data_IF_224718143706
#
_entry.id   IF_224718143706
#
_cell.length_a   1.000
_cell.length_b   1.000
_cell.length_c   1.000
_cell.angle_alpha   90.00
_cell.angle_beta   90.00
_cell.angle_gamma   90.00
#
_symmetry.space_group_name_H-M   'P 1'
#
loop_
_entity.id
_entity.type
_entity.pdbx_description
1 polymer ?
#
# COMPACT_ATOMS: atom_id res chain seq x y z
N UNK A 1 -0.57 -24.68 14.04
CA UNK A 1 -0.46 -23.59 13.64
C UNK A 1 1.02 -23.28 13.52
N UNK A 2 2.26 -23.15 12.76
CA UNK A 2 3.17 -22.25 13.31
C UNK A 2 2.66 -21.14 12.81
N UNK A 3 2.78 -20.12 14.18
CA UNK A 3 2.34 -18.62 13.97
C UNK A 3 4.11 -17.47 12.95
N UNK A 4 3.58 -16.79 12.28
CA UNK A 4 4.73 -15.86 12.05
C UNK A 4 5.27 -14.66 13.18
N UNK A 5 6.57 -15.17 12.92
CA UNK A 5 7.38 -14.78 13.87
C UNK A 5 7.04 -12.63 13.69
N UNK A 6 7.76 -11.87 14.72
CA UNK A 6 7.42 -10.74 14.16
C UNK A 6 8.22 -10.23 13.04
N UNK A 7 9.20 -11.17 12.59
CA UNK A 7 10.19 -10.47 11.88
C UNK A 7 9.37 -10.73 10.07
N UNK A 8 8.60 -11.39 10.34
CA UNK A 8 7.89 -11.56 9.14
C UNK A 8 6.73 -10.64 8.99
N UNK A 9 5.94 -10.58 10.00
CA UNK A 9 4.80 -9.17 9.84
C UNK A 9 5.84 -8.10 9.34
N UNK A 10 7.26 -7.23 9.83
CA UNK A 10 7.76 -6.32 9.57
C UNK A 10 8.11 -6.55 8.58
N UNK A 11 8.40 -7.22 7.85
CA UNK A 11 8.61 -7.61 6.39
C UNK A 11 7.73 -7.52 5.31
N UNK A 12 6.45 -7.82 5.85
CA UNK A 12 5.29 -7.92 5.04
C UNK A 12 5.04 -6.59 4.90
N UNK A 13 4.80 -5.61 6.05
CA UNK A 13 4.37 -4.17 6.35
C UNK A 13 5.41 -3.21 5.03
N UNK A 14 6.54 -3.84 5.30
CA UNK A 14 8.13 -3.22 4.73
C UNK A 14 7.42 -3.25 3.28
N UNK A 15 7.32 -4.38 2.81
CA UNK A 15 6.73 -5.26 1.31
C UNK A 15 5.92 -4.55 1.11
N UNK A 16 4.60 -4.32 1.88
CA UNK A 16 3.26 -3.82 1.08
C UNK A 16 3.80 -2.26 1.04
N UNK A 17 4.37 -2.14 1.89
CA UNK A 17 4.64 -0.24 1.64
C UNK A 17 5.52 0.06 0.30
N UNK A 18 6.66 -0.77 0.52
CA UNK A 18 7.88 -0.04 -0.07
C UNK A 18 7.56 -1.19 -1.63
N UNK A 19 6.63 -0.18 -2.59
CA UNK A 19 6.00 -0.78 -4.15
C UNK A 19 6.20 0.19 -5.07
N UNK A 20 5.11 0.65 -6.26
CA UNK A 20 5.08 1.46 -7.47
C UNK A 20 5.43 2.51 -6.79
N UNK A 21 4.52 3.40 -5.89
CA UNK A 21 4.44 4.32 -5.55
C UNK A 21 5.48 5.20 -5.36
N UNK A 22 6.72 4.96 -4.97
CA UNK A 22 7.86 5.50 -4.52
C UNK A 22 8.32 5.75 -5.80
N UNK A 23 8.73 4.48 -6.69
CA UNK A 23 9.03 4.12 -8.07
C UNK A 23 8.84 5.44 -9.08
N UNK A 24 7.32 5.60 -8.92
CA UNK A 24 6.85 6.10 -10.15
C UNK A 24 6.05 7.31 -9.51
N UNK A 25 5.36 8.00 -8.43
CA UNK A 25 4.41 9.00 -8.03
C UNK A 25 5.32 10.26 -8.43
N UNK A 26 6.61 10.29 -8.21
CA UNK A 26 7.70 11.53 -8.03
C UNK A 26 7.60 12.38 -9.63
N UNK A 27 7.05 11.04 -10.80
CA UNK A 27 6.84 11.90 -12.27
C UNK A 27 5.73 12.30 -12.23
N UNK A 28 4.62 11.94 -12.16
CA UNK A 28 3.32 12.22 -12.10
C UNK A 28 3.20 13.95 -11.02
N UNK A 29 3.68 13.70 -10.12
CA UNK A 29 3.98 14.88 -9.08
C UNK A 29 4.29 16.17 -9.56
N UNK A 30 5.65 15.73 -10.47
CA UNK A 30 6.49 17.16 -11.23
C UNK A 30 5.47 17.74 -12.39
N UNK A 31 4.59 17.22 -13.05
CA UNK A 31 3.48 17.61 -13.83
C UNK A 31 3.01 18.71 -13.18
N UNK A 32 2.41 18.94 -12.21
CA UNK A 32 1.85 20.17 -11.61
C UNK A 32 2.74 20.86 -10.75
N UNK A 33 4.00 20.28 -9.93
CA UNK A 33 4.47 21.19 -9.01
C UNK A 33 6.31 21.29 -9.32
N UNK A 34 6.44 22.55 -9.83
CA UNK A 34 7.48 22.62 -10.05
C UNK A 34 8.83 23.31 -9.05
N UNK A 35 8.29 23.38 -7.58
CA UNK A 35 9.01 23.72 -6.49
C UNK A 35 9.38 22.02 -5.80
N UNK A 36 10.34 21.84 -6.23
CA UNK A 36 11.09 20.12 -5.75
C UNK A 36 10.73 19.84 -4.16
N UNK A 37 10.82 21.20 -3.08
CA UNK A 37 10.70 21.16 -1.50
C UNK A 37 9.46 20.75 -1.35
N UNK A 38 8.34 21.56 -2.05
CA UNK A 38 7.22 20.93 -1.40
C UNK A 38 6.82 19.95 -2.07
N UNK A 39 7.57 18.94 -2.99
CA UNK A 39 7.07 17.58 -3.05
C UNK A 39 7.55 16.70 -1.82
N UNK A 40 8.65 17.54 -1.43
CA UNK A 40 9.86 16.45 -0.23
C UNK A 40 8.55 16.62 1.19
N UNK A 41 8.33 17.76 1.21
CA UNK A 41 7.13 18.25 2.39
C UNK A 41 6.20 17.12 2.37
N UNK A 42 5.56 17.18 0.94
CA UNK A 42 4.49 16.27 1.13
C UNK A 42 4.56 14.49 1.44
N UNK A 43 5.47 14.23 1.15
CA UNK A 43 6.19 13.07 1.14
C UNK A 43 6.56 12.89 2.74
N UNK A 44 6.80 14.09 3.22
CA UNK A 44 6.64 13.83 5.20
C UNK A 44 5.54 13.87 5.54
N UNK A 45 4.20 14.57 5.15
CA UNK A 45 3.23 15.03 5.18
C UNK A 45 2.71 13.40 5.06
N UNK A 46 2.62 12.95 4.00
CA UNK A 46 2.22 11.06 3.80
C UNK A 46 2.86 10.78 4.92
N UNK A 47 4.15 10.61 5.38
CA UNK A 47 4.59 9.93 6.14
C UNK A 47 3.67 9.73 7.82
N UNK A 48 3.66 11.15 7.88
CA UNK A 48 3.07 11.46 9.30
C UNK A 48 1.40 11.12 9.79
N UNK A 49 1.01 11.04 7.97
CA UNK A 49 -0.15 10.60 8.00
C UNK A 49 -0.35 8.92 8.22
N UNK A 50 0.79 8.49 7.95
CA UNK A 50 0.69 6.90 7.62
C UNK A 50 1.25 6.55 9.21
N UNK A 51 1.79 7.22 9.72
CA UNK A 51 2.63 7.03 11.11
C UNK A 51 1.08 6.82 11.97
N UNK A 52 0.34 8.45 11.80
CA UNK A 52 -1.22 8.23 12.66
C UNK A 52 -1.77 7.00 12.07
N UNK A 53 -1.72 6.74 11.26
CA UNK A 53 -2.57 5.54 11.19
C UNK A 53 -2.60 4.28 11.72
N UNK A 54 -1.17 4.38 11.03
CA UNK A 54 -0.60 3.06 11.94
C UNK A 54 -0.40 3.09 13.56
N UNK A 55 -0.41 4.33 14.48
CA UNK A 55 -0.78 4.33 15.70
C UNK A 55 -2.22 3.88 16.08
N UNK A 56 -3.06 4.43 15.05
CA UNK A 56 -4.99 4.29 15.90
C UNK A 56 -4.94 2.68 15.34
N UNK A 57 -4.50 1.83 14.14
CA UNK A 57 -4.62 0.40 14.02
C UNK A 57 -3.79 -0.67 15.09
N UNK A 58 -2.78 0.12 15.08
CA UNK A 58 -1.62 -0.72 16.47
C UNK A 58 -2.82 -0.80 17.82
N UNK A 59 -3.63 -0.05 17.76
CA UNK A 59 -4.58 -0.08 19.33
C UNK A 59 -5.29 -0.93 19.09
N UNK A 60 -6.58 -0.72 17.42
CA UNK A 60 -7.47 -1.32 17.19
C UNK A 60 -7.16 -2.94 17.13
N UNK A 61 -5.80 -3.53 16.35
CA UNK A 61 -5.80 -4.64 16.39
C UNK A 61 -5.28 -5.52 17.52
N UNK A 62 -4.76 -4.83 18.32
CA UNK A 62 -4.29 -5.44 20.02
C UNK A 62 -5.61 -5.36 20.58
N UNK A 63 -6.82 -4.84 20.44
CA UNK A 63 -8.25 -5.06 21.22
C UNK A 63 -8.93 -5.81 20.62
N UNK A 64 -8.92 -6.13 19.03
CA UNK A 64 -9.57 -6.92 18.07
C UNK A 64 -8.37 -7.68 17.29
N UNK A 65 -7.86 -9.37 18.10
CA UNK A 65 -6.67 -10.05 17.18
C UNK A 65 -7.00 -10.40 16.51
N UNK A 66 -7.74 -10.48 15.93
CA UNK A 66 -8.42 -11.72 14.36
C UNK A 66 -7.97 -11.03 12.90
N UNK A 67 -7.55 -11.77 12.15
CA UNK A 67 -7.33 -11.68 10.74
C UNK A 67 -8.29 -10.91 9.95
N UNK A 68 -8.41 -10.14 9.05
CA UNK A 68 -8.59 -9.67 8.00
C UNK A 68 -9.11 -8.48 7.85
N UNK A 69 -8.00 -7.68 8.83
CA UNK A 69 -8.09 -5.82 8.97
C UNK A 69 -9.18 -5.31 8.77
N UNK A 70 -9.36 -4.38 8.15
CA UNK A 70 -10.36 -3.37 8.01
C UNK A 70 -11.56 -3.92 7.88
N UNK A 71 -12.24 -5.35 7.39
CA UNK A 71 -12.80 -6.60 7.37
C UNK A 71 -13.57 -6.68 8.69
N UNK A 72 -12.70 -6.79 9.22
CA UNK A 72 -12.70 -7.16 10.89
C UNK A 72 -12.85 -5.90 11.57
N UNK A 73 -12.60 -5.50 11.95
CA UNK A 73 -12.57 -4.09 12.48
C UNK A 73 -14.11 -3.65 12.31
N UNK A 74 -14.67 -3.75 10.94
CA UNK A 74 -15.88 -2.38 10.33
C UNK A 74 -16.96 -3.29 11.23
N UNK A 75 -16.67 -5.10 10.92
CA UNK A 75 -17.73 -6.13 10.98
C UNK A 75 -18.22 -5.70 12.57
N UNK A 76 -16.86 -5.75 13.62
CA UNK A 76 -17.20 -6.00 14.66
C UNK A 76 -17.46 -4.30 15.42
N UNK A 77 -17.49 -3.69 14.88
CA UNK A 77 -17.59 -1.78 15.07
C UNK A 77 -18.25 -1.02 15.26
N UNK A 78 -18.69 -1.42 13.52
CA UNK A 78 -19.84 -0.63 12.65
C UNK A 78 -20.65 -1.08 13.07
N UNK A 79 -20.48 -1.79 11.93
CA UNK A 79 -21.91 -3.03 11.31
C UNK A 79 -21.73 -4.44 10.52
N UNK A 80 -22.05 -5.53 10.23
CA UNK A 80 -21.48 -6.58 9.45
C UNK A 80 -21.32 -6.13 7.97
N UNK A 81 -22.54 -5.04 7.30
CA UNK A 81 -22.10 -4.79 6.32
C UNK A 81 -21.46 -3.64 5.86
N UNK A 82 -21.02 -2.58 6.33
CA UNK A 82 -19.80 -2.17 6.38
C UNK A 82 -18.67 -2.79 6.66
N UNK A 83 -18.39 -3.93 7.57
CA UNK A 83 -17.51 -5.05 7.11
C UNK A 83 -17.24 -5.68 5.70
N UNK A 84 -18.84 -6.32 5.47
CA UNK A 84 -19.09 -6.81 4.01
C UNK A 84 -18.44 -5.80 2.93
N UNK A 85 -18.40 -4.83 3.05
CA UNK A 85 -18.06 -3.71 1.97
C UNK A 85 -16.91 -3.51 1.95
N UNK A 86 -15.79 -3.58 3.18
CA UNK A 86 -14.66 -3.00 3.41
C UNK A 86 -14.04 -4.90 3.00
N UNK A 87 -14.48 -5.80 2.57
CA UNK A 87 -14.06 -7.07 2.59
C UNK A 87 -13.60 -7.25 1.12
N UNK A 88 -14.86 -6.63 0.33
CA UNK A 88 -14.60 -6.11 -1.21
C UNK A 88 -13.75 -5.21 -1.46
N UNK A 89 -13.33 -4.54 -0.83
CA UNK A 89 -12.75 -3.15 -1.16
C UNK A 89 -11.39 -3.39 -0.99
N UNK A 90 -11.26 -3.82 0.44
CA UNK A 90 -9.96 -4.55 0.91
C UNK A 90 -9.04 -5.44 -0.39
N UNK A 91 -10.17 -6.72 -0.47
CA UNK A 91 -9.67 -7.60 -1.60
C UNK A 91 -9.45 -6.96 -2.95
N UNK A 92 -9.82 -5.94 -3.61
CA UNK A 92 -10.20 -5.36 -5.07
C UNK A 92 -9.23 -4.49 -4.94
N UNK A 93 -9.56 -3.45 -4.14
CA UNK A 93 -9.06 -1.83 -4.18
C UNK A 93 -7.59 -1.77 -3.32
N UNK A 94 -7.64 -2.88 -2.57
CA UNK A 94 -6.72 -2.75 -1.15
C UNK A 94 -5.57 -3.67 -1.96
N UNK A 95 -5.84 -4.37 -2.71
CA UNK A 95 -4.71 -5.94 -3.02
C UNK A 95 -4.80 -6.21 -4.42
N UNK A 96 -5.29 -6.41 -5.13
CA UNK A 96 -5.20 -7.03 -6.32
C UNK A 96 -5.49 -5.66 -7.30
N UNK A 97 -5.90 -4.63 -6.81
CA UNK A 97 -4.99 -3.15 -8.14
C UNK A 97 -4.04 -2.84 -8.11
N UNK A 98 -3.03 -2.73 -6.46
CA UNK A 98 -2.30 -2.46 -6.40
C UNK A 98 -0.72 -3.48 -6.97
N UNK A 99 -1.30 -4.70 -6.64
CA UNK A 99 -1.19 -5.98 -7.52
C UNK A 99 -0.66 -5.26 -8.98
N UNK A 100 -1.96 -5.34 -9.74
CA UNK A 100 -2.06 -5.16 -11.08
C UNK A 100 -0.82 -4.04 -11.55
N UNK A 101 -0.96 -2.96 -10.20
CA UNK A 101 0.17 -1.67 -10.67
C UNK A 101 1.94 -2.38 -10.54
N UNK A 102 1.99 -3.12 -9.53
CA UNK A 102 3.59 -3.68 -9.38
C UNK A 102 3.76 -4.70 -10.13
N UNK A 103 2.75 -5.31 -10.62
CA UNK A 103 2.92 -6.05 -11.88
C UNK A 103 3.72 -5.39 -13.23
N UNK A 104 2.69 -4.62 -13.50
CA UNK A 104 2.81 -3.42 -14.56
C UNK A 104 4.47 -3.11 -14.71
N UNK A 105 4.05 -1.94 -13.55
CA UNK A 105 5.50 -1.40 -13.14
C UNK A 105 6.68 -2.07 -13.06
N UNK A 106 6.18 -3.42 -12.84
CA UNK A 106 7.47 -4.76 -13.36
C UNK A 106 7.54 -5.09 -14.76
N UNK A 107 6.93 -4.97 -15.63
CA UNK A 107 7.03 -4.88 -16.92
C UNK A 107 7.55 -4.20 -17.72
N UNK A 108 7.58 -2.55 -17.19
CA UNK A 108 7.64 -1.40 -17.93
C UNK A 108 9.52 -1.16 -17.59
N UNK A 109 9.83 -1.74 -15.74
CA UNK A 109 10.86 -1.81 -15.78
C UNK A 109 12.17 -2.53 -16.63
N UNK A 110 11.66 -3.93 -16.66
CA UNK A 110 11.90 -4.77 -17.48
C UNK A 110 11.84 -4.22 -19.17
N UNK A 111 10.89 -3.64 -19.50
CA UNK A 111 10.96 -3.24 -21.08
C UNK A 111 12.17 -2.08 -21.41
N UNK A 112 12.12 -1.33 -20.34
CA UNK A 112 13.30 0.12 -20.54
C UNK A 112 14.56 -0.40 -20.19
N UNK A 113 14.87 -1.57 -19.46
CA UNK A 113 15.85 -2.20 -19.16
C UNK A 113 16.47 -3.49 -20.20
N UNK A 114 15.86 -3.76 -20.66
CA UNK A 114 16.23 -5.24 -21.95
C UNK A 114 15.57 -5.87 -22.65
N UNK A 115 14.19 -5.59 -22.14
CA UNK A 115 13.20 -6.55 -22.64
C UNK A 115 12.67 -6.25 -23.60
N UNK A 116 12.01 -6.00 -24.42
CA UNK A 116 11.12 -5.00 -25.63
C UNK A 116 9.85 -6.14 -26.27
N UNK A 117 9.04 -6.47 -24.96
CA UNK A 117 7.79 -6.86 -24.76
C UNK A 117 7.08 -6.16 -24.13
N UNK A 118 5.67 -6.31 -24.23
CA UNK A 118 4.73 -5.45 -23.91
C UNK A 118 4.34 -6.08 -22.12
N UNK A 119 4.39 -4.11 -21.56
CA UNK A 119 4.68 -4.97 -20.13
C UNK A 119 3.35 -5.72 -19.20
N UNK A 120 2.39 -5.07 -20.05
CA UNK A 120 1.29 -6.45 -19.62
C UNK A 120 1.50 -7.56 -19.91
N UNK A 121 2.45 -8.29 -20.45
CA UNK A 121 2.85 -9.42 -20.75
C UNK A 121 3.98 -10.15 -19.56
N UNK A 122 4.50 -9.73 -19.57
CA UNK A 122 5.62 -9.98 -18.49
C UNK A 122 4.99 -9.96 -16.84
N UNK A 123 4.01 -8.78 -16.97
CA UNK A 123 2.97 -8.03 -15.53
C UNK A 123 2.52 -9.95 -15.28
N UNK A 124 1.71 -10.15 -16.17
CA UNK A 124 0.73 -11.22 -16.28
C UNK A 124 1.60 -12.67 -16.03
N UNK A 125 2.30 -12.74 -16.22
CA UNK A 125 3.32 -13.86 -15.80
C UNK A 125 3.91 -14.01 -14.81
N UNK A 126 4.29 -12.53 -13.75
CA UNK A 126 4.64 -12.14 -12.67
C UNK A 126 3.56 -12.94 -11.66
N UNK A 127 2.27 -12.23 -12.26
CA UNK A 127 1.15 -12.56 -11.00
C UNK A 127 0.56 -13.76 -11.26
N UNK A 128 0.22 -14.58 -12.55
CA UNK A 128 0.51 -15.63 -12.66
C UNK A 128 1.57 -16.92 -11.91
N UNK A 129 2.36 -16.22 -12.05
CA UNK A 129 3.84 -17.23 -11.16
C UNK A 129 3.80 -17.29 -9.79
N UNK A 130 3.35 -15.97 -9.55
CA UNK A 130 3.41 -15.86 -7.84
C UNK A 130 2.27 -16.36 -7.04
N UNK A 131 0.51 -16.26 -7.55
CA UNK A 131 -0.09 -17.24 -7.65
C UNK A 131 -0.11 -18.52 -7.36
N UNK A 132 0.29 -19.34 -8.42
CA UNK A 132 0.93 -20.26 -8.06
C UNK A 132 1.79 -20.81 -7.07
N UNK A 133 2.55 -20.02 -6.68
CA UNK A 133 3.90 -20.24 -6.29
C UNK A 133 2.96 -20.13 -4.66
N UNK A 134 1.97 -19.43 -4.20
CA UNK A 134 1.41 -19.22 -2.78
C UNK A 134 0.12 -19.87 -2.63
N UNK A 135 -0.53 -20.58 -3.29
CA UNK A 135 -1.38 -21.53 -3.15
C UNK A 135 -0.71 -23.09 -3.22
N UNK A 136 0.65 -23.24 -2.93
CA UNK A 136 0.93 -24.19 -3.25
C UNK A 136 1.10 -25.12 -2.16
N UNK A 137 1.91 -25.03 -1.30
CA UNK A 137 2.34 -24.90 0.16
C UNK A 137 2.27 -23.77 1.21
N UNK A 138 1.81 -23.43 2.33
CA UNK A 138 2.63 -22.65 3.29
C UNK A 138 3.90 -22.09 3.63
N UNK A 139 4.82 -23.58 3.31
CA UNK A 139 6.30 -23.10 3.35
C UNK A 139 6.30 -22.26 2.30
N UNK A 140 6.44 -22.56 0.90
CA UNK A 140 6.35 -21.50 -0.12
C UNK A 140 6.06 -20.14 -0.20
N UNK A 141 4.82 -20.14 -0.06
CA UNK A 141 4.08 -18.82 0.46
C UNK A 141 4.45 -17.85 1.13
N UNK A 142 5.76 -18.35 2.47
CA UNK A 142 5.97 -17.77 3.23
C UNK A 142 7.80 -17.38 3.29
N UNK A 143 8.26 -18.82 2.75
CA UNK A 143 9.62 -19.18 2.39
C UNK A 143 10.45 -18.09 1.47
N UNK A 144 10.62 -17.05 1.87
CA UNK A 144 10.89 -15.88 0.79
C UNK A 144 11.00 -14.53 1.30
N UNK A 145 10.03 -14.38 1.63
CA UNK A 145 8.99 -12.91 2.24
C UNK A 145 10.59 -11.94 2.84
N UNK A 146 11.11 -12.49 3.89
CA UNK A 146 11.93 -12.03 4.54
C UNK A 146 13.15 -11.36 3.45
N UNK A 147 13.63 -12.77 2.92
CA UNK A 147 14.80 -12.33 2.12
C UNK A 147 14.47 -11.73 1.12
N UNK A 148 13.33 -11.41 0.27
CA UNK A 148 12.95 -10.82 -0.63
C UNK A 148 12.89 -8.98 -0.19
N UNK A 149 12.38 -8.72 1.01
CA UNK A 149 12.14 -7.60 1.41
C UNK A 149 13.33 -7.20 2.21
N UNK A 150 14.57 -7.99 2.64
CA UNK A 150 15.65 -7.81 2.89
C UNK A 150 16.54 -7.54 1.75
N UNK A 151 16.66 -8.11 0.99
CA UNK A 151 17.48 -7.76 -0.81
C UNK A 151 16.82 -6.52 -1.45
N UNK A 152 15.42 -6.23 -1.07
CA UNK A 152 14.80 -4.94 -1.75
C UNK A 152 15.65 -3.60 -1.17
N UNK A 153 15.53 -3.81 0.30
CA UNK A 153 16.08 -2.71 1.10
C UNK A 153 17.38 -2.64 0.89
N UNK A 154 18.09 -3.67 0.26
CA UNK A 154 20.14 -3.36 0.30
C UNK A 154 19.92 -2.94 -0.75
N UNK A 155 19.05 -3.05 -2.05
CA UNK A 155 18.99 -2.81 -3.66
C UNK A 155 18.88 -1.16 -3.32
N UNK A 156 17.51 -0.96 -2.89
CA UNK A 156 17.57 0.66 -2.59
C UNK A 156 18.13 1.79 -1.78
N UNK A 157 18.51 0.93 -0.60
CA UNK A 157 19.42 1.80 0.00
C UNK A 157 20.91 1.52 -0.92
N UNK A 158 21.29 0.71 -0.92
CA UNK A 158 22.51 0.77 -2.00
C UNK A 158 22.46 1.56 -3.22
N UNK A 159 21.35 1.90 -4.09
CA UNK A 159 21.01 2.57 -4.88
C UNK A 159 21.22 4.14 -4.16
N UNK A 160 20.84 4.61 -3.44
CA UNK A 160 20.45 5.72 -2.39
C UNK A 160 22.17 5.89 -1.82
N UNK A 161 22.96 5.21 -1.52
CA UNK A 161 24.23 5.31 -0.92
C UNK A 161 25.17 5.85 -2.53
N UNK A 162 24.92 4.88 -3.32
CA UNK A 162 25.91 5.08 -5.00
C UNK A 162 25.28 6.57 -5.32
N UNK A 163 24.25 6.92 -5.52
CA UNK A 163 23.76 8.52 -5.74
C UNK A 163 24.93 9.32 -5.07
N UNK A 164 24.18 9.04 -4.00
CA UNK A 164 25.29 10.30 -2.83
C UNK A 164 26.70 10.41 -3.00
N UNK A 165 27.11 9.16 -3.47
CA UNK A 165 28.46 8.71 -3.37
C UNK A 165 29.19 9.15 -4.93
N UNK A 166 28.53 9.57 -6.11
CA UNK A 166 28.65 10.55 -7.34
C UNK A 166 28.53 11.79 -7.93
N UNK A 167 28.34 12.36 -6.68
CA UNK A 167 28.48 13.79 -6.50
C UNK A 167 27.34 14.55 -7.19
N UNK A 168 25.81 14.28 -6.59
CA UNK A 168 25.12 14.68 -7.58
C UNK A 168 24.83 16.05 -7.95
N UNK A 169 24.28 16.40 -9.40
CA UNK A 169 25.16 17.41 -9.91
C UNK A 169 24.04 18.86 -9.99
N UNK A 170 22.50 18.18 -9.11
CA UNK A 170 21.22 19.15 -8.73
C UNK A 170 20.72 19.18 -7.48
N UNK A 171 21.95 19.38 -6.68
CA UNK A 171 21.63 19.32 -5.45
C UNK A 171 20.82 21.20 -4.73
N UNK A 172 21.51 22.05 -5.96
CA UNK A 172 20.08 23.20 -6.15
C UNK A 172 18.81 22.86 -6.00
N UNK A 173 18.49 21.67 -6.98
CA UNK A 173 16.59 21.62 -6.82
C UNK A 173 16.52 21.74 -5.52
N UNK A 174 16.87 20.83 -4.49
CA UNK A 174 16.39 21.06 -3.21
C UNK A 174 16.65 22.21 -2.16
N UNK A 175 17.97 22.44 -2.66
CA UNK A 175 18.37 23.97 -1.86
C UNK A 175 19.04 24.72 -2.34
N UNK A 176 17.76 25.83 -2.65
CA UNK A 176 17.43 27.04 -3.18
C UNK A 176 17.07 27.83 -2.19
N UNK A 177 17.41 29.28 -2.24
CA UNK A 177 17.36 30.40 -0.91
C UNK A 177 16.22 30.69 -1.39
N UNK A 178 15.17 30.49 -2.33
CA UNK A 178 13.96 31.12 -2.76
C UNK A 178 13.01 30.85 -1.35
N UNK A 179 12.40 31.65 -0.88
CA UNK A 179 11.44 31.82 -0.14
C UNK A 179 10.32 30.64 -0.21
N UNK A 180 9.83 29.00 0.13
CA UNK A 180 8.84 28.31 0.29
C UNK A 180 7.56 29.45 0.08
N UNK A 181 6.97 29.17 -1.26
CA UNK A 181 5.70 30.04 -1.38
C UNK A 181 4.12 28.45 -0.75
N UNK A 182 3.86 29.06 0.33
CA UNK A 182 2.57 28.98 0.88
C UNK A 182 1.28 28.56 0.19
N UNK A 183 1.34 29.18 -0.64
CA UNK A 183 0.41 29.39 -1.86
C UNK A 183 0.50 27.91 -2.60
N UNK A 184 1.67 27.79 -3.24
CA UNK A 184 2.20 26.34 -3.46
C UNK A 184 1.84 25.12 -2.70
N UNK A 185 1.98 25.35 -1.55
CA UNK A 185 1.71 24.23 -0.99
C UNK A 185 0.44 24.02 -0.53
N UNK A 186 -0.89 25.14 -0.32
CA UNK A 186 -1.98 24.82 -0.63
C UNK A 186 -2.70 25.06 -1.92
N UNK A 187 -1.91 24.61 -3.13
CA UNK A 187 -2.25 24.87 -4.52
C UNK A 187 -3.32 23.47 -4.57
N UNK A 188 -3.97 23.31 -6.17
CA UNK A 188 -4.76 22.28 -6.57
C UNK A 188 -4.15 21.22 -6.41
N UNK A 189 -2.74 21.28 -7.16
CA UNK A 189 -1.79 20.66 -7.79
C UNK A 189 -1.17 19.67 -6.43
N UNK A 190 -1.05 20.50 -5.37
CA UNK A 190 -0.34 20.09 -4.54
C UNK A 190 -1.41 19.23 -3.48
N UNK A 191 -2.50 19.38 -3.96
CA UNK A 191 -3.37 18.07 -3.03
C UNK A 191 -3.36 17.19 -4.13
N UNK A 192 -3.79 17.03 -5.42
CA UNK A 192 -3.66 16.06 -6.47
C UNK A 192 -2.16 15.00 -6.06
N UNK A 193 -0.90 15.92 -5.92
CA UNK A 193 0.28 15.27 -5.39
C UNK A 193 0.36 14.35 -3.96
N UNK A 194 -0.57 14.70 -3.06
CA UNK A 194 -1.06 14.13 -2.16
C UNK A 194 -1.33 13.03 -2.31
N UNK A 195 -2.60 12.90 -3.04
CA UNK A 195 -3.16 11.41 -3.55
C UNK A 195 -1.82 10.82 -3.78
N UNK A 196 -1.21 10.94 -4.87
CA UNK A 196 -0.19 10.18 -5.15
C UNK A 196 1.09 10.14 -4.20
N UNK A 197 1.12 10.60 -3.40
CA UNK A 197 1.93 10.39 -1.94
C UNK A 197 1.45 9.46 -0.97
N UNK A 198 0.09 9.94 -0.72
CA UNK A 198 -0.80 8.94 0.33
C UNK A 198 -0.88 7.64 -0.37
N UNK A 199 -0.99 7.41 -1.74
CA UNK A 199 -1.24 5.95 -2.33
C UNK A 199 0.28 5.34 -2.15
N UNK A 200 1.43 6.02 -2.54
CA UNK A 200 2.44 5.00 -2.21
C UNK A 200 3.04 4.64 -0.90
N UNK A 201 2.14 5.51 0.28
CA UNK A 201 2.85 5.01 1.61
C UNK A 201 1.35 3.82 2.34
N UNK A 202 0.87 3.76 1.12
CA UNK A 202 -0.17 2.86 1.49
C UNK A 202 0.42 1.25 1.80
N UNK A 203 -0.39 0.46 2.54
CA UNK A 203 0.17 -0.65 2.83
C UNK A 203 0.56 -0.51 4.54
N UNK A 204 0.68 0.08 5.11
CA UNK A 204 1.14 0.23 6.33
C UNK A 204 0.24 -0.74 7.25
N UNK A 205 -0.84 -0.76 7.11
CA UNK A 205 -2.06 -1.86 7.90
C UNK A 205 -2.04 -3.13 7.44
N UNK A 206 -0.63 -3.68 6.57
CA UNK A 206 -0.70 -4.98 5.85
C UNK A 206 -0.71 -5.96 7.30
N UNK A 207 -0.15 -5.68 8.02
CA UNK A 207 -0.29 -6.68 9.34
C UNK A 207 -1.35 -7.02 9.62
N UNK A 208 -2.35 -6.18 9.88
CA UNK A 208 -3.77 -6.27 10.82
C UNK A 208 -4.39 -7.66 10.21
N UNK A 209 -4.23 -7.83 8.12
CA UNK A 209 -4.50 -8.93 7.65
C UNK A 209 -4.12 -10.48 7.80
N UNK A 210 -2.94 -10.28 8.46
CA UNK A 210 -2.51 -12.38 9.09
C UNK A 210 -2.13 -12.08 10.37
N UNK A 211 -2.70 -11.07 11.77
CA UNK A 211 -3.33 -10.63 12.78
C UNK A 211 -3.38 -12.06 13.72
N UNK A 212 -4.37 -12.84 13.11
CA UNK A 212 -4.36 -14.10 14.02
C UNK A 212 -3.56 -15.05 13.18
N UNK A 213 -2.85 -15.43 12.65
CA UNK A 213 -1.41 -15.65 12.12
C UNK A 213 -0.53 -15.47 12.53
N UNK A 214 -0.24 -14.42 13.45
CA UNK A 214 0.99 -13.17 14.51
C UNK A 214 1.22 -13.48 15.44
N UNK A 215 2.73 -14.33 15.94
CA UNK A 215 2.84 -14.55 17.29
C UNK A 215 3.14 -13.31 18.16
N UNK A 216 2.32 -13.38 19.55
CA UNK A 216 1.93 -12.34 20.56
C UNK A 216 1.50 -11.10 19.38
N UNK A 217 0.79 -11.27 19.32
CA UNK A 217 -0.35 -9.85 18.31
C UNK A 217 -0.02 -8.32 19.30
N UNK A 218 -0.51 -9.02 20.56
CA UNK A 218 -0.93 -7.92 21.19
C UNK A 218 0.53 -7.12 21.41
N UNK A 219 1.82 -8.04 21.35
CA UNK A 219 2.83 -6.84 21.85
C UNK A 219 3.82 -6.58 20.95
N UNK A 220 3.42 -7.34 19.78
CA UNK A 220 4.13 -7.05 18.55
C UNK A 220 3.74 -6.33 17.15
N UNK A 221 2.51 -6.52 17.31
CA UNK A 221 1.74 -5.02 16.03
C UNK A 221 2.37 -4.17 16.34
N UNK A 222 2.06 -3.12 17.74
CA UNK A 222 2.19 -2.01 17.53
C UNK A 222 3.54 -1.55 17.14
N UNK A 223 4.53 -2.51 17.73
CA UNK A 223 6.02 -2.32 17.33
C UNK A 223 6.23 -2.39 15.80
N UNK A 224 5.84 -3.40 15.04
CA UNK A 224 6.14 -4.03 13.49
C UNK A 224 5.23 -2.69 12.66
N UNK A 225 4.11 -2.36 13.04
CA UNK A 225 3.00 -1.10 12.30
C UNK A 225 4.28 0.24 12.23
N UNK A 226 4.65 0.77 13.74
CA UNK A 226 5.17 1.84 13.75
C UNK A 226 6.35 2.44 13.43
N UNK A 227 8.09 0.29 13.80
CA UNK A 227 8.91 0.84 13.01
C UNK A 227 8.96 0.35 11.27
N UNK A 228 7.96 -0.38 10.75
CA UNK A 228 7.38 -0.20 9.62
C UNK A 228 7.44 0.99 8.94
N UNK A 229 6.41 1.57 9.66
CA UNK A 229 5.76 3.22 9.27
C UNK A 229 7.55 4.22 8.60
N UNK A 230 7.78 4.39 10.14
CA UNK A 230 8.69 5.00 10.57
C UNK A 230 10.08 4.85 9.24
N UNK A 231 10.63 3.67 9.49
CA UNK A 231 11.67 3.13 8.55
C UNK A 231 10.98 3.47 7.21
N UNK A 232 10.05 3.08 6.30
CA UNK A 232 9.83 3.76 5.14
C UNK A 232 9.58 5.12 4.85
N UNK A 233 8.66 5.88 5.61
CA UNK A 233 9.03 7.11 5.71
C UNK A 233 10.30 8.01 5.16
N UNK A 234 11.42 7.29 6.15
CA UNK A 234 12.88 7.64 5.74
C UNK A 234 13.57 7.49 4.84
N UNK A 235 13.42 5.96 4.23
CA UNK A 235 13.03 5.60 3.09
C UNK A 235 12.63 6.67 2.14
N UNK A 236 11.45 6.77 1.78
CA UNK A 236 11.21 7.78 0.83
C UNK A 236 11.70 9.02 0.75
N UNK A 237 11.75 9.58 1.85
CA UNK A 237 12.07 10.68 1.31
C UNK A 237 13.87 10.91 1.76
N UNK A 238 14.39 9.62 1.14
CA UNK A 238 16.33 9.88 1.48
C UNK A 238 16.00 9.01 -0.46
N UNK A 239 14.68 8.58 -0.33
CA UNK A 239 15.35 8.46 -2.25
C UNK A 239 14.58 9.30 -3.13
N UNK A 240 13.56 10.05 -2.69
CA UNK A 240 13.47 11.13 -3.48
C UNK A 240 13.73 12.24 -3.56
N UNK A 241 14.41 12.30 -2.09
CA UNK A 241 15.54 13.58 -2.69
C UNK A 241 16.27 12.65 -3.52
N UNK A 242 17.40 11.94 -3.64
CA UNK A 242 18.31 11.35 -4.06
C UNK A 242 17.79 11.69 -5.63
N UNK A 243 16.41 11.15 -5.86
CA UNK A 243 16.09 11.22 -7.22
C UNK A 243 15.88 12.61 -8.29
N UNK A 244 15.57 13.87 -6.64
CA UNK A 244 15.52 14.87 -7.25
C UNK A 244 16.75 15.55 -6.99
N UNK A 245 17.78 15.20 -6.55
CA UNK A 245 19.07 15.51 -6.71
C UNK A 245 19.97 15.12 -8.07
N UNK A 246 19.89 13.87 -8.24
CA UNK A 246 20.74 13.29 -9.73
C UNK A 246 20.29 13.34 -10.79
N UNK A 247 19.07 13.78 -11.48
CA UNK A 247 18.67 14.19 -12.66
C UNK A 247 17.91 15.42 -12.74
N UNK A 248 18.01 15.86 -13.64
CA UNK A 248 17.02 17.34 -14.32
C UNK A 248 15.61 16.62 -14.22
N UNK A 249 14.71 17.93 -13.41
CA UNK A 249 13.26 17.65 -13.37
C UNK A 249 12.21 17.27 -14.41
N UNK A 250 13.11 18.04 -15.42
CA UNK A 250 12.03 17.78 -16.81
C UNK A 250 12.63 16.35 -17.23
N UNK A 251 13.50 15.95 -16.93
CA UNK A 251 13.50 14.34 -17.35
C UNK A 251 12.65 13.32 -16.69
N UNK A 252 12.23 13.72 -15.91
CA UNK A 252 11.30 12.84 -14.70
C UNK A 252 9.97 13.51 -14.90
N UNK A 253 9.17 14.30 -15.56
CA UNK A 253 7.71 14.99 -15.61
C UNK A 253 7.40 13.86 -16.96
N UNK A 254 6.15 13.23 -15.58
CA UNK A 254 5.11 12.34 -16.39
C UNK A 254 5.80 10.92 -16.54
N UNK A 255 7.44 10.81 -16.29
CA UNK A 255 7.71 9.19 -16.28
C UNK A 255 7.26 8.43 -15.15
N UNK A 256 7.23 6.94 -15.54
CA UNK A 256 6.82 6.22 -14.87
C UNK A 256 8.17 5.73 -14.33
N UNK A 257 9.47 5.16 -14.86
CA UNK A 257 10.90 4.66 -14.49
C UNK A 257 11.53 5.55 -14.24
N UNK A 258 11.14 6.12 -13.01
CA UNK A 258 12.33 7.58 -12.55
C UNK A 258 13.42 6.96 -12.31
N UNK A 259 13.51 5.23 -11.70
CA UNK A 259 14.97 4.79 -11.25
C UNK A 259 15.80 4.62 -12.39
N UNK A 260 14.92 4.63 -13.41
CA UNK A 260 15.70 4.25 -14.62
C UNK A 260 16.66 5.50 -15.12
N UNK A 261 15.66 6.46 -15.42
CA UNK A 261 15.91 7.82 -16.02
C UNK A 261 17.40 8.59 -15.26
N UNK A 262 17.12 8.23 -13.65
CA UNK A 262 18.34 8.98 -12.55
C UNK A 262 19.48 8.37 -12.44
N UNK A 263 19.08 6.80 -12.80
CA UNK A 263 20.17 5.98 -13.14
C UNK A 263 21.38 5.65 -14.55
N UNK A 264 20.46 6.60 -15.69
CA UNK A 264 20.93 6.91 -16.95
C UNK A 264 22.21 8.07 -16.46
N UNK A 265 21.87 9.04 -15.80
CA UNK A 265 22.39 10.56 -15.23
C UNK A 265 23.51 10.00 -14.27
N UNK A 266 23.75 9.17 -14.01
CA UNK A 266 24.55 9.15 -12.73
C UNK A 266 25.63 8.14 -13.35
N UNK A 267 25.00 7.06 -14.03
CA UNK A 267 26.00 5.73 -14.02
C UNK A 267 25.91 5.29 -15.93
N UNK A 268 25.26 6.24 -16.50
CA UNK A 268 25.13 6.07 -17.99
C UNK A 268 24.04 4.71 -18.77
N UNK A 269 24.33 4.03 -19.43
CA UNK A 269 22.99 3.32 -19.88
C UNK A 269 23.24 1.92 -19.44
N UNK A 270 24.36 1.67 -19.09
CA UNK A 270 24.66 0.08 -18.97
C UNK A 270 23.88 -0.02 -17.46
N UNK A 271 24.27 1.02 -16.88
CA UNK A 271 24.16 1.34 -15.14
C UNK A 271 22.80 1.61 -15.37
N UNK A 272 21.97 2.43 -15.80
CA UNK A 272 20.13 2.31 -16.16
C UNK A 272 19.91 1.47 -15.97
N UNK A 273 20.01 0.26 -17.25
CA UNK A 273 19.73 -1.32 -17.34
C UNK A 273 20.02 -1.99 -15.81
N UNK A 274 20.89 -1.93 -15.35
CA UNK A 274 21.21 -2.50 -14.18
C UNK A 274 20.20 -2.05 -12.91
N UNK A 275 19.83 -1.11 -13.11
CA UNK A 275 19.14 -0.57 -12.28
C UNK A 275 17.63 -0.74 -12.33
N UNK A 276 16.85 -0.64 -13.64
CA UNK A 276 16.15 -1.19 -14.03
C UNK A 276 15.86 -2.59 -13.79
N UNK A 277 16.69 -3.24 -13.67
CA UNK A 277 16.34 -4.94 -13.46
C UNK A 277 16.11 -5.15 -12.10
N UNK A 278 17.12 -4.66 -11.58
CA UNK A 278 17.04 -4.48 -9.94
C UNK A 278 15.81 -3.83 -9.05
N UNK A 279 14.86 -2.81 -9.74
CA UNK A 279 14.02 -2.15 -9.42
C UNK A 279 12.54 -2.93 -9.90
N UNK A 280 12.77 -3.78 -11.39
CA UNK A 280 11.93 -4.94 -11.39
C UNK A 280 12.07 -5.95 -10.18
N UNK A 281 13.54 -6.60 -10.02
CA UNK A 281 13.03 -7.57 -8.52
C UNK A 281 12.78 -7.39 -7.33
N UNK A 282 12.70 -6.11 -7.12
CA UNK A 282 12.13 -5.38 -6.39
C UNK A 282 10.32 -5.36 -6.05
N UNK A 283 10.01 -4.92 -7.02
CA UNK A 283 8.59 -5.49 -7.10
C UNK A 283 7.94 -6.95 -7.40
N UNK A 284 8.88 -7.71 -7.49
CA UNK A 284 8.52 -8.97 -6.89
C UNK A 284 8.37 -9.00 -5.60
N UNK A 285 8.74 -8.83 -4.61
CA UNK A 285 9.15 -8.80 -3.06
C UNK A 285 7.38 -8.12 -3.17
N UNK A 286 7.38 -7.15 -3.63
CA UNK A 286 5.59 -6.29 -3.31
C UNK A 286 4.38 -6.94 -4.18
N UNK A 287 5.02 -7.88 -4.57
CA UNK A 287 3.71 -8.47 -5.34
C UNK A 287 3.20 -10.01 -4.44
N UNK A 288 4.58 -10.54 -4.32
CA UNK A 288 4.65 -11.63 -3.05
C UNK A 288 3.72 -11.13 -1.76
N UNK A 289 4.02 -9.92 -1.41
CA UNK A 289 3.57 -9.82 -0.02
C UNK A 289 2.15 -9.11 -0.31
N UNK A 290 1.58 -8.71 -1.14
CA UNK A 290 0.58 -8.60 -1.15
C UNK A 290 -0.47 -9.94 -1.99
N UNK A 291 0.08 -10.85 -2.23
CA UNK A 291 -1.02 -12.21 -2.62
C UNK A 291 -0.76 -13.26 -0.95
N UNK A 292 0.61 -12.54 -0.34
CA UNK A 292 0.03 -13.64 0.92
C UNK A 292 -1.19 -12.83 1.60
N UNK A 293 -0.78 -11.61 2.16
CA UNK A 293 -1.66 -10.31 2.66
C UNK A 293 -3.06 -10.47 2.62
N UNK A 294 -3.23 -9.98 1.42
CA UNK A 294 -4.55 -9.71 0.84
C UNK A 294 -5.79 -10.84 0.89
N UNK A 295 -5.57 -12.38 0.48
CA UNK A 295 -6.56 -12.89 0.62
C UNK A 295 -6.82 -13.23 2.37
N UNK A 296 -6.66 -12.79 3.53
CA UNK A 296 -7.09 -12.77 4.62
C UNK A 296 -8.30 -12.48 4.44
N UNK A 297 -9.02 -11.14 3.99
CA UNK A 297 -9.73 -10.48 4.19
C UNK A 297 -11.23 -11.22 3.30
N UNK A 298 -10.99 -11.91 2.31
CA UNK A 298 -12.01 -12.55 1.32
C UNK A 298 -12.01 -14.42 2.36
N UNK A 299 -10.69 -14.33 2.83
CA UNK A 299 -10.90 -15.89 3.82
C UNK A 299 -11.58 -15.65 5.17
N UNK A 300 -12.16 -14.44 5.42
CA UNK A 300 -12.63 -13.93 6.63
C UNK A 300 -14.00 -13.74 6.15
N UNK A 301 -14.06 -13.04 5.33
CA UNK A 301 -15.57 -13.10 4.55
C UNK A 301 -16.42 -14.37 4.44
N UNK A 302 -15.65 -15.55 3.40
CA UNK A 302 -16.11 -16.61 3.35
C UNK A 302 -16.82 -17.74 4.73
N UNK A 303 -16.04 -17.56 5.61
CA UNK A 303 -16.46 -17.57 6.78
C UNK A 303 -17.46 -17.31 7.37
N UNK A 304 -17.80 -16.32 7.07
CA UNK A 304 -19.25 -15.44 7.84
C UNK A 304 -20.36 -15.41 6.39
N UNK A 305 -20.09 -16.12 5.50
CA UNK A 305 -21.11 -15.65 4.33
C UNK A 305 -21.71 -16.78 3.47
N UNK A 306 -22.80 -17.60 3.87
CA UNK A 306 -22.40 -18.93 3.08
C UNK A 306 -22.34 -19.10 1.66
N UNK A 307 -22.96 -18.20 0.94
CA UNK A 307 -22.45 -18.53 -0.63
C UNK A 307 -20.89 -18.08 -1.03
N UNK A 308 -20.75 -17.57 -0.05
CA UNK A 308 -18.72 -16.93 -0.31
C UNK A 308 -18.10 -18.55 0.69
N UNK A 309 -19.00 -19.15 0.98
CA UNK A 309 -17.80 -20.87 2.00
C UNK A 309 -16.64 -20.60 1.39
N UNK A 310 -16.79 -20.73 -0.20
CA UNK A 310 -15.55 -21.48 -0.86
C UNK A 310 -14.55 -20.78 -0.57
N UNK A 311 -14.35 -19.54 -0.43
CA UNK A 311 -13.56 -18.08 -0.62
C UNK A 311 -12.77 -18.97 0.91
N UNK A 312 -13.66 -18.76 1.87
CA UNK A 312 -12.80 -18.91 3.24
C UNK A 312 -12.45 -20.58 3.37
N UNK A 313 -12.47 -21.43 2.31
CA UNK A 313 -12.07 -22.99 2.56
C UNK A 313 -10.70 -22.83 2.39
N UNK A 314 -10.18 -23.87 3.77
CA UNK A 314 -8.41 -24.09 3.71
C UNK A 314 -8.18 -25.18 2.90
N UNK A 315 -6.42 -24.89 2.59
CA UNK A 315 -6.67 -26.48 1.96
C UNK A 315 -5.68 -27.27 3.36
N UNK A 316 -5.07 -28.19 3.13
CA UNK A 316 -4.75 -29.36 4.16
C UNK A 316 -3.28 -28.31 4.53
N UNK A 317 -2.65 -27.70 3.94
CA UNK A 317 -1.78 -26.62 4.38
C UNK A 317 -1.98 -25.24 5.38
N UNK A 318 -3.10 -24.98 5.56
CA UNK A 318 -4.22 -23.94 6.24
C UNK A 318 -4.02 -22.74 5.27
N UNK A 319 -3.99 -23.15 3.80
CA UNK A 319 -3.87 -21.76 3.06
C UNK A 319 -5.01 -21.46 2.39
N UNK A 320 -5.74 -20.22 2.35
CA UNK A 320 -6.95 -19.66 1.76
C UNK A 320 -6.90 -20.05 -0.29
N UNK A 321 -6.77 -20.82 -0.37
CA UNK A 321 -6.48 -21.31 -2.49
C UNK A 321 -7.12 -20.43 -3.01
N UNK A 322 -8.41 -20.46 -2.73
CA UNK A 322 -9.44 -20.44 -3.50
C UNK A 322 -9.23 -18.38 -3.50
N UNK A 323 -9.47 -17.85 -2.29
CA UNK A 323 -9.30 -16.01 -1.94
C UNK A 323 -8.14 -15.91 -2.88
N UNK A 324 -6.87 -16.42 -2.95
CA UNK A 324 -5.55 -16.43 -3.67
C UNK A 324 -6.13 -16.46 -5.34
N UNK A 325 -6.66 -17.23 -5.91
CA UNK A 325 -6.90 -17.57 -7.09
C UNK A 325 -7.65 -16.57 -7.67
N UNK A 326 -8.78 -16.37 -6.80
CA UNK A 326 -9.79 -15.39 -7.21
C UNK A 326 -9.38 -13.48 -6.96
N UNK A 327 -8.61 -13.62 -6.12
CA UNK A 327 -7.86 -12.37 -6.22
C UNK A 327 -6.83 -12.14 -7.43
N UNK A 328 -5.93 -13.08 -7.42
CA UNK A 328 -5.17 -12.75 -8.59
C UNK A 328 -6.00 -12.83 -10.19
N UNK A 329 -7.09 -13.34 -10.09
CA UNK A 329 -7.90 -13.22 -11.33
C UNK A 329 -8.67 -11.53 -11.40
N UNK A 330 -8.81 -11.21 -10.48
CA UNK A 330 -9.35 -9.27 -10.18
C UNK A 330 -7.78 -8.60 -10.47
N UNK A 331 -6.93 -8.91 -10.19
CA UNK A 331 -5.68 -8.44 -10.40
C UNK A 331 -5.26 -8.45 -12.20
N UNK A 332 -5.68 -9.83 -12.65
CA UNK A 332 -5.54 -9.81 -14.21
C UNK A 332 -6.66 -9.21 -14.63
N UNK A 333 -7.45 -8.25 -13.99
CA UNK A 333 -8.83 -7.87 -14.79
C UNK A 333 -8.39 -6.69 -14.51
N UNK A 334 -8.06 -5.75 -13.42
CA UNK A 334 -7.15 -4.83 -13.77
C UNK A 334 -6.13 -4.33 -14.67
N UNK A 335 -5.30 -5.62 -14.76
CA UNK A 335 -4.06 -5.06 -15.41
C UNK A 335 -4.67 -5.12 -17.08
N UNK A 336 -5.92 -5.51 -17.04
CA UNK A 336 -6.14 -5.41 -18.75
C UNK A 336 -7.15 -4.92 -18.90
N UNK A 337 -8.03 -3.88 -17.70
CA UNK A 337 -8.98 -3.40 -18.25
C UNK A 337 -8.99 -1.83 -18.00
N UNK A 338 -7.51 -1.99 -17.17
CA UNK A 338 -8.03 0.01 -16.74
C UNK A 338 -6.10 0.52 -17.13
N UNK A 339 -6.28 1.36 -16.82
CA UNK A 339 -4.81 2.24 -17.14
C UNK A 339 -4.22 2.23 -15.76
N UNK A 340 -3.41 2.74 -15.52
CA UNK A 340 -1.83 2.93 -14.57
C UNK A 340 -2.90 4.12 -13.62
N UNK A 341 -3.19 5.00 -14.10
CA UNK A 341 -3.64 6.21 -13.34
C UNK A 341 -4.72 6.04 -12.57
N UNK A 342 -5.58 5.11 -14.09
CA UNK A 342 -7.50 4.95 -13.27
C UNK A 342 -7.31 4.30 -12.24
N UNK A 343 -6.56 3.17 -12.30
CA UNK A 343 -5.84 2.12 -11.06
C UNK A 343 -5.71 2.69 -9.98
N UNK A 344 -4.96 3.64 -9.62
CA UNK A 344 -4.07 4.28 -8.64
C UNK A 344 -5.09 5.29 -8.16
N UNK A 345 -5.44 5.92 -9.16
CA UNK A 345 -6.68 7.21 -8.43
C UNK A 345 -7.75 6.45 -7.88
N UNK A 346 -8.67 5.51 -8.75
CA UNK A 346 -9.74 4.73 -7.88
C UNK A 346 -9.31 3.51 -7.16
N UNK A 347 -8.39 2.90 -6.26
CA UNK A 347 -7.41 2.57 -5.52
C UNK A 347 -7.50 2.89 -4.56
N UNK A 348 -6.76 4.57 -4.75
CA UNK A 348 -6.76 5.98 -3.60
C UNK A 348 -7.73 6.04 -3.11
N UNK A 349 -8.51 6.72 -3.77
CA UNK A 349 -9.89 6.76 -3.05
C UNK A 349 -10.81 5.87 -2.12
N UNK A 350 -10.46 4.73 -2.81
CA UNK A 350 -11.56 3.73 -2.16
C UNK A 350 -10.85 3.54 -0.84
N UNK A 351 -9.61 3.24 -0.78
CA UNK A 351 -8.84 2.78 0.43
C UNK A 351 -8.90 3.94 1.44
N UNK A 352 -8.65 4.93 1.13
CA UNK A 352 -8.60 6.17 1.73
C UNK A 352 -9.70 6.43 2.45
N UNK A 353 -11.14 6.17 1.72
CA UNK A 353 -12.06 6.12 2.63
C UNK A 353 -12.43 4.81 3.65
N UNK A 354 -11.88 3.76 3.22
CA UNK A 354 -12.01 2.78 3.77
C UNK A 354 -11.03 2.67 5.34
N UNK A 355 -9.97 3.33 4.98
CA UNK A 355 -9.16 3.61 6.29
C UNK A 355 -9.72 4.66 7.08
N UNK A 356 -10.26 5.90 6.46
CA UNK A 356 -10.78 7.08 7.47
C UNK A 356 -12.09 6.47 8.27
N UNK A 357 -12.88 5.48 7.92
CA UNK A 357 -14.22 5.05 8.37
C UNK A 357 -13.70 3.71 9.42
N UNK A 358 -12.65 3.33 9.12
CA UNK A 358 -11.76 2.08 10.31
C UNK A 358 -11.14 3.02 11.34
N UNK A 359 -10.79 4.23 11.40
CA UNK A 359 -10.32 5.28 12.07
C UNK A 359 -11.30 6.25 12.78
N UNK A 360 -12.31 6.16 12.60
CA UNK A 360 -13.47 6.50 13.35
C UNK A 360 -13.99 5.89 14.29
N UNK A 361 -14.04 4.18 13.42
CA UNK A 361 -14.54 3.01 14.35
C UNK A 361 -13.37 2.75 15.91
N UNK A 362 -12.13 3.25 15.46
CA UNK A 362 -11.42 3.33 17.25
C UNK A 362 -12.32 4.65 18.03
N UNK A 363 -12.84 4.78 18.24
CA UNK A 363 -13.52 6.50 18.95
C UNK A 363 -14.91 5.40 19.41
N UNK A 364 -15.82 4.32 18.38
CA UNK A 364 -16.32 3.75 18.81
C UNK A 364 -15.85 2.40 19.98
N UNK A 365 -15.22 1.84 19.21
CA UNK A 365 -13.84 0.88 20.14
C UNK A 365 -14.03 1.38 21.15
N UNK A 366 -13.29 2.52 21.63
CA UNK A 366 -12.67 3.11 23.11
C UNK A 366 -14.02 3.52 23.68
N UNK A 367 -15.34 3.85 23.12
CA UNK A 367 -16.48 3.38 24.25
C UNK A 367 -17.21 2.40 24.36
N UNK A 368 -17.21 1.71 23.31
CA UNK A 368 -18.02 0.58 23.98
C UNK A 368 -17.29 -0.95 24.29
N UNK A 369 -15.91 -0.31 24.22
CA UNK A 369 -14.80 -2.11 25.37
C UNK A 369 -14.06 -0.71 26.05
N UNK A 370 -14.69 -1.20 27.48
CA UNK A 370 -13.73 -0.67 28.61
C UNK A 370 -12.69 -1.10 28.85
N UNK A 371 -11.26 -0.51 29.06
CA UNK A 371 -10.42 -0.67 29.36
C UNK A 371 -9.88 -1.96 30.25
N UNK A 372 -9.33 -3.31 30.49
CA UNK A 372 -8.77 -3.90 31.11
C UNK A 372 -8.42 -3.58 32.09
N UNK A 373 -8.18 -3.96 33.42
CA UNK A 373 -8.07 -3.57 34.70
C UNK A 373 -6.41 -3.86 34.78
N UNK A 374 -5.63 -4.23 34.15
CA UNK A 374 -4.22 -4.59 34.08
C UNK A 374 -3.46 -3.91 33.36
N UNK A 375 -4.16 -2.84 32.33
CA UNK A 375 -3.05 -1.33 31.47
C UNK A 375 -2.40 -2.52 30.21
N UNK A 376 -2.79 -4.34 30.16
CA UNK A 376 -1.60 -4.56 29.35
C UNK A 376 -1.44 -4.60 27.94
N UNK A 377 -2.85 -3.85 27.56
CA UNK A 377 -3.23 -3.48 25.87
C UNK A 377 -2.01 -2.01 25.81
N UNK A 378 -1.75 -2.64 24.44
CA UNK A 378 -1.02 -1.65 23.90
C UNK A 378 -1.94 -0.02 23.73
N UNK A 379 -2.20 1.66 24.16
CA UNK A 379 -3.04 2.61 23.75
C UNK A 379 -1.98 3.59 22.91
N UNK A 380 -2.83 3.65 21.92
CA UNK A 380 -2.19 5.12 21.47
C UNK A 380 -1.92 6.68 21.95
N UNK A 381 -0.22 6.85 21.87
CA UNK A 381 -0.16 7.92 22.78
C UNK A 381 -0.66 8.94 21.96
N UNK A 382 -1.05 10.03 23.30
CA UNK A 382 -1.35 11.48 22.94
C UNK A 382 -2.99 11.27 22.54
N UNK A 383 -4.08 10.24 22.45
CA UNK A 383 -4.79 10.20 22.18
C UNK A 383 -5.41 11.59 22.43
N UNK A 384 -6.69 11.55 21.12
CA UNK A 384 -6.68 11.70 20.20
C UNK A 384 -6.09 12.33 18.82
N UNK A 385 -5.35 13.01 19.62
CA UNK A 385 -4.37 13.83 18.59
C UNK A 385 -4.03 12.94 17.18
N UNK A 386 -3.57 11.93 17.26
CA UNK A 386 -2.94 11.40 15.94
C UNK A 386 -3.99 10.79 15.22
N UNK A 387 -5.03 10.31 15.68
CA UNK A 387 -6.11 9.89 15.03
C UNK A 387 -6.98 11.36 14.33
N UNK A 388 -7.26 12.37 15.00
CA UNK A 388 -7.62 13.67 14.40
C UNK A 388 -6.63 14.20 13.01
N UNK A 389 -5.54 13.77 13.10
CA UNK A 389 -3.99 14.43 12.04
C UNK A 389 -4.22 13.21 10.78
N UNK A 390 -4.84 11.78 11.05
CA UNK A 390 -5.18 10.76 9.95
C UNK A 390 -6.03 11.61 9.28
N UNK A 391 -7.42 11.60 9.89
CA UNK A 391 -8.83 12.33 9.53
C UNK A 391 -8.67 13.23 9.13
N UNK A 392 -7.88 14.50 9.50
CA UNK A 392 -8.04 15.68 8.82
C UNK A 392 -6.89 15.64 7.72
N UNK A 393 -6.21 14.96 7.32
CA UNK A 393 -5.35 14.64 6.04
C UNK A 393 -6.35 13.48 5.35
N UNK A 394 -6.74 12.63 5.40
CA UNK A 394 -7.43 11.56 5.07
C UNK A 394 -8.73 12.46 4.78
N UNK A 395 -9.40 13.04 4.92
CA UNK A 395 -10.78 13.73 5.21
C UNK A 395 -10.57 14.58 3.72
N UNK A 396 -9.64 15.53 4.19
CA UNK A 396 -8.97 16.41 3.16
C UNK A 396 -9.18 15.90 1.83
N UNK A 397 -8.27 14.86 1.51
CA UNK A 397 -7.89 13.98 0.35
C UNK A 397 -9.08 13.71 0.04
N UNK A 398 -9.76 13.11 0.66
CA UNK A 398 -11.30 12.37 0.46
C UNK A 398 -11.93 13.52 -0.33
N UNK A 399 -12.48 14.58 0.47
CA UNK A 399 -13.05 15.56 0.18
C UNK A 399 -12.95 16.33 -1.48
N UNK A 400 -11.41 17.00 -1.36
CA UNK A 400 -10.43 17.33 -2.57
C UNK A 400 -11.04 16.46 -3.77
N UNK A 401 -10.87 14.71 -3.75
CA UNK A 401 -10.80 13.92 -4.96
C UNK A 401 -11.87 13.84 -5.40
N UNK A 402 -13.08 14.18 -4.22
CA UNK A 402 -14.33 14.06 -4.26
C UNK A 402 -14.87 15.18 -5.69
N UNK A 403 -14.16 16.09 -5.47
CA UNK A 403 -14.78 17.10 -6.39
C UNK A 403 -13.57 17.17 -7.44
N UNK A 404 -12.53 16.68 -7.63
CA UNK A 404 -12.08 16.28 -9.14
C UNK A 404 -12.31 15.05 -9.89
N UNK A 405 -12.72 14.06 -9.37
CA UNK A 405 -13.67 13.07 -9.68
C UNK A 405 -14.45 12.55 -9.43
N UNK A 406 -15.72 12.87 -9.82
CA UNK A 406 -17.10 13.13 -9.50
C UNK A 406 -17.54 11.48 -10.07
N UNK A 407 -17.39 11.11 -10.57
CA UNK A 407 -17.11 9.53 -11.91
C UNK A 407 -17.28 8.76 -10.89
N UNK A 408 -15.80 8.84 -10.19
CA UNK A 408 -15.13 7.18 -9.58
C UNK A 408 -15.72 8.00 -8.10
N UNK A 409 -16.06 8.90 -7.98
CA UNK A 409 -16.85 8.65 -6.88
C UNK A 409 -18.68 8.27 -6.40
N UNK A 410 -19.22 8.68 -7.52
CA UNK A 410 -20.41 8.02 -8.07
C UNK A 410 -20.29 6.56 -8.49
N UNK A 411 -19.43 6.06 -9.14
CA UNK A 411 -19.52 4.49 -8.68
C UNK A 411 -19.08 3.55 -7.39
N UNK A 412 -18.03 4.90 -6.75
CA UNK A 412 -18.12 3.84 -5.55
C UNK A 412 -19.33 4.43 -4.35
N UNK A 413 -19.99 5.41 -4.84
CA UNK A 413 -21.32 5.42 -4.16
C UNK A 413 -22.57 4.49 -4.81
N UNK A 414 -22.66 4.44 -6.18
CA UNK A 414 -23.14 2.92 -6.40
C UNK A 414 -22.99 1.92 -6.19
N UNK A 415 -21.52 1.40 -5.83
CA UNK A 415 -21.13 0.12 -5.58
C UNK A 415 -21.22 0.04 -4.04
N UNK A 416 -21.81 1.00 -3.14
CA UNK A 416 -21.93 0.89 -1.65
C UNK A 416 -23.70 0.61 -2.05
N UNK A 417 -24.28 0.91 -2.60
CA UNK A 417 -25.52 1.06 -2.45
C UNK A 417 -26.14 -0.31 -3.41
N UNK A 418 -25.25 -0.57 -4.48
CA UNK A 418 -25.85 -2.01 -4.88
C UNK A 418 -25.27 -3.27 -4.03
N UNK A 419 -24.04 -3.44 -3.10
CA UNK A 419 -23.82 -4.21 -2.49
C UNK A 419 -24.60 -4.23 -1.35
N UNK A 420 -25.85 -4.36 -1.37
CA UNK A 420 -26.47 -4.08 -0.36
C UNK A 420 -27.52 -5.36 -0.73
N UNK A 421 -28.37 -5.40 -1.63
CA UNK A 421 -28.91 -6.50 -2.21
C UNK A 421 -27.99 -7.81 -2.27
N UNK A 422 -26.47 -7.47 -2.77
CA UNK A 422 -25.75 -8.27 -2.48
C UNK A 422 -25.05 -9.07 -0.99
N UNK A 423 -25.05 -8.12 -0.21
CA UNK A 423 -25.27 -8.89 1.45
C UNK A 423 -26.02 -9.15 1.82
N UNK A 424 -27.04 -8.85 1.15
CA UNK A 424 -28.68 -9.89 1.71
C UNK A 424 -28.38 -11.02 1.29
N UNK A 425 -28.07 -11.13 -0.10
CA UNK A 425 -27.96 -12.64 -0.67
C UNK A 425 -26.95 -13.55 -0.27
N UNK A 426 -26.16 -12.87 0.12
CA UNK A 426 -24.80 -13.99 0.64
C UNK A 426 -25.02 -14.16 2.11
N UNK A 427 -25.79 -13.70 2.58
CA UNK A 427 -26.15 -14.14 3.84
C UNK A 427 -27.33 -15.24 4.07
N UNK A 428 -28.01 -15.38 3.18
CA UNK A 428 -29.10 -16.37 2.77
C UNK A 428 -28.30 -17.88 2.64
N UNK A 429 -28.53 -18.69 3.30
CA UNK A 429 -28.31 -20.19 3.28
C UNK A 429 -28.50 -20.23 2.42
N UNK A 430 -28.10 -21.78 1.21
CA UNK A 430 -28.76 -21.73 -0.28
C UNK A 430 -29.30 -22.87 -0.26
#
# INVERSE_FOLDING_TARGET
MKLYAPKVAFAVVVANMVGTGVFTSLGFQLLGLSDTRVILLLWLIGGICALCGALCYAELGVRHPESGGEYHFLTELVHPYAGFISGFVSATVGFAAPIALAALTFGSYLQAGFLPVDPQWSATALIIGLVVVHTRTRRESSAGQVYLTVLKLLLITGFIGLALLNSPGFVGQLFNFTPLSTADMLSNEAAVALVYVTYAYSGWNAATYVLGEMEDPRRHLPRVLLAGCGFVTLLYLALNAVFLISAPVETMRGEVEIGYVVAGYLLGDTGATIVAVILAGVLISTVSAMVLAGPRALMRLGGDYPRFKWLGTLSDDGLPKNAVIFMGGIALLFLWSSTFEQILIFAGLLMAANTFVTVIALFISRRKFRRPPDDSLYQMPLYPLPALIFLGITGWTLAYSAFSFPTQVAVFAAALIAGWPLYRWARHEA
#
